data_IF_796961976877
#
_entry.id   IF_796961976877
#
_cell.length_a   1.000
_cell.length_b   1.000
_cell.length_c   1.000
_cell.angle_alpha   90.00
_cell.angle_beta   90.00
_cell.angle_gamma   90.00
#
_symmetry.space_group_name_H-M   'P 1'
#
loop_
_entity.id
_entity.type
_entity.pdbx_description
1 polymer ?
#
# COMPACT_ATOMS: atom_id res chain seq x y z
N UNK A 1 -3.79 -24.68 -14.28
CA UNK A 1 -3.33 -25.92 -13.91
C UNK A 1 -3.53 -26.14 -12.14
N UNK A 2 -4.89 -26.54 -11.72
CA UNK A 2 -5.39 -26.34 -10.29
C UNK A 2 -5.11 -27.97 -9.53
N UNK A 3 -4.93 -28.24 -8.43
CA UNK A 3 -5.37 -29.66 -7.35
C UNK A 3 -6.52 -29.67 -7.89
N UNK A 4 -6.76 -30.75 -7.77
CA UNK A 4 -7.99 -31.93 -7.91
C UNK A 4 -8.56 -32.89 -7.11
N UNK A 5 -8.91 -33.04 -6.37
CA UNK A 5 -9.57 -34.21 -5.69
C UNK A 5 -10.91 -34.66 -5.70
N UNK A 6 -11.58 -36.05 -6.06
CA UNK A 6 -12.18 -36.85 -6.09
C UNK A 6 -12.58 -37.52 -4.69
N UNK A 7 -14.15 -37.39 -4.28
CA UNK A 7 -14.61 -38.22 -3.19
C UNK A 7 -15.96 -38.78 -3.62
N UNK A 8 -15.58 -39.73 -3.13
CA UNK A 8 -16.93 -40.81 -3.30
C UNK A 8 -18.27 -40.83 -2.83
N UNK A 9 -19.27 -41.71 -2.73
CA UNK A 9 -20.30 -41.34 -1.78
C UNK A 9 -20.05 -41.15 -0.30
N UNK A 10 -19.63 -41.83 0.22
CA UNK A 10 -18.74 -41.86 1.78
C UNK A 10 -17.50 -40.90 2.00
N UNK A 11 -17.67 -40.20 1.11
CA UNK A 11 -16.26 -39.08 1.31
C UNK A 11 -14.96 -39.57 1.47
N UNK A 12 -14.89 -40.31 0.94
CA UNK A 12 -13.57 -41.00 0.76
C UNK A 12 -12.74 -39.98 -0.32
N UNK A 13 -11.41 -39.71 0.04
CA UNK A 13 -10.99 -39.49 -1.37
C UNK A 13 -10.18 -40.62 -2.42
N UNK A 14 -10.85 -40.83 -3.66
CA UNK A 14 -10.88 -41.80 -4.30
C UNK A 14 -9.47 -41.61 -5.75
N UNK A 15 -9.52 -40.08 -5.79
CA UNK A 15 -8.32 -40.03 -6.64
C UNK A 15 -8.10 -38.24 -5.97
N UNK A 16 -6.70 -37.85 -5.82
CA UNK A 16 -5.86 -36.75 -6.45
C UNK A 16 -5.20 -36.32 -7.21
N UNK A 17 -4.94 -35.49 -8.33
CA UNK A 17 -3.97 -34.93 -9.21
C UNK A 17 -2.62 -35.15 -8.61
N UNK A 18 -1.94 -34.72 -9.68
CA UNK A 18 0.20 -34.31 -9.36
C UNK A 18 -0.35 -33.22 -8.39
N UNK A 19 -0.86 -32.08 -8.88
CA UNK A 19 -0.42 -31.15 -8.15
C UNK A 19 -1.60 -30.72 -7.03
N UNK A 20 -2.39 -31.63 -6.42
CA UNK A 20 -2.96 -31.72 -5.33
C UNK A 20 -1.81 -32.45 -4.19
N UNK A 21 -0.99 -33.17 -5.05
CA UNK A 21 0.33 -34.46 -4.07
C UNK A 21 1.25 -33.23 -3.71
N UNK A 22 1.86 -32.36 -4.80
CA UNK A 22 2.56 -31.15 -4.28
C UNK A 22 2.42 -30.46 -3.50
N UNK A 23 1.10 -30.06 -2.72
CA UNK A 23 0.64 -29.35 -1.89
C UNK A 23 0.57 -30.31 -0.05
N UNK A 24 0.15 -31.24 -0.55
CA UNK A 24 0.11 -32.39 0.58
C UNK A 24 1.03 -33.65 -0.02
N UNK A 25 2.00 -33.85 0.53
CA UNK A 25 2.66 -34.80 -0.05
C UNK A 25 2.83 -35.76 0.77
N UNK A 26 2.87 -37.36 0.41
CA UNK A 26 2.62 -38.39 2.02
C UNK A 26 0.95 -38.86 1.64
N UNK A 27 0.42 -38.53 2.53
CA UNK A 27 -0.71 -38.94 2.52
C UNK A 27 -1.67 -37.91 2.57
N UNK A 28 -1.67 -37.33 1.02
CA UNK A 28 -2.77 -36.48 0.41
C UNK A 28 -4.24 -36.79 0.14
N UNK A 29 -4.55 -38.36 0.29
CA UNK A 29 -5.95 -38.84 0.40
C UNK A 29 -6.78 -38.48 1.65
N UNK A 30 -5.51 -38.61 2.76
CA UNK A 30 -5.94 -38.52 4.21
C UNK A 30 -5.83 -37.33 4.37
N UNK A 31 -5.29 -36.11 4.30
CA UNK A 31 -4.61 -34.99 4.35
C UNK A 31 -6.32 -34.32 3.92
N UNK A 32 -6.54 -34.49 2.45
CA UNK A 32 -7.50 -34.12 2.09
C UNK A 32 -9.09 -34.28 2.18
N UNK A 33 -9.65 -35.19 3.08
CA UNK A 33 -10.76 -35.90 3.83
C UNK A 33 -10.55 -35.42 5.36
N UNK A 34 -9.59 -35.11 5.87
CA UNK A 34 -9.73 -34.22 7.31
C UNK A 34 -9.86 -32.69 6.86
N UNK A 35 -9.24 -32.22 5.71
CA UNK A 35 -9.16 -30.53 5.85
C UNK A 35 -10.54 -30.51 5.17
N UNK A 36 -11.47 -31.32 4.28
CA UNK A 36 -12.82 -30.95 3.77
C UNK A 36 -13.87 -31.32 4.64
N UNK A 37 -13.27 -32.29 5.70
CA UNK A 37 -14.64 -33.10 6.22
C UNK A 37 -16.17 -32.24 6.29
N UNK A 38 -15.97 -31.13 7.17
CA UNK A 38 -17.20 -30.01 7.55
C UNK A 38 -17.78 -29.77 6.27
N UNK A 39 -16.52 -29.48 5.03
CA UNK A 39 -17.25 -29.17 4.30
C UNK A 39 -18.36 -30.12 3.16
N UNK A 40 -17.40 -31.44 3.12
CA UNK A 40 -18.30 -32.58 2.48
C UNK A 40 -19.79 -32.74 2.93
N UNK A 41 -19.74 -33.30 4.20
CA UNK A 41 -20.45 -32.82 4.79
C UNK A 41 -22.04 -31.95 4.96
N UNK A 42 -21.79 -30.44 4.77
CA UNK A 42 -22.44 -29.52 4.04
C UNK A 42 -22.92 -29.30 2.93
N UNK A 43 -22.20 -29.64 2.01
CA UNK A 43 -22.49 -29.79 0.70
C UNK A 43 -23.13 -31.16 0.45
N UNK A 44 -23.25 -31.89 1.08
CA UNK A 44 -23.63 -33.15 0.57
C UNK A 44 -25.20 -33.09 0.31
N UNK A 45 -25.83 -32.06 1.95
CA UNK A 45 -26.94 -31.65 2.37
C UNK A 45 -27.51 -30.74 1.20
N UNK A 46 -26.93 -29.76 0.96
CA UNK A 46 -27.06 -28.63 0.43
C UNK A 46 -27.68 -28.69 -0.98
N UNK A 47 -28.82 -27.71 -1.51
CA UNK A 47 -29.64 -28.05 -2.52
C UNK A 47 -28.28 -27.80 -4.29
N UNK A 48 -27.25 -27.19 -3.51
CA UNK A 48 -26.26 -26.80 -4.08
C UNK A 48 -25.59 -27.74 -4.78
N UNK A 49 -25.69 -27.56 -6.72
CA UNK A 49 -25.09 -28.31 -7.38
C UNK A 49 -23.48 -28.08 -7.77
N UNK A 50 -23.24 -26.81 -7.94
CA UNK A 50 -21.58 -26.16 -7.70
C UNK A 50 -21.92 -25.03 -7.06
N UNK A 51 -20.25 -24.63 -6.21
CA UNK A 51 -20.32 -23.72 -5.18
C UNK A 51 -18.52 -23.43 -5.85
N UNK A 52 -17.94 -22.06 -5.72
CA UNK A 52 -16.92 -21.55 -5.86
C UNK A 52 -16.88 -20.42 -5.13
N UNK A 53 -15.56 -20.34 -4.25
CA UNK A 53 -15.38 -19.26 -2.99
C UNK A 53 -13.80 -19.07 -2.95
N UNK A 54 -13.37 -18.31 -2.71
CA UNK A 54 -12.33 -18.07 -2.09
C UNK A 54 -11.17 -18.05 -0.48
N UNK A 55 -10.50 -18.28 -0.27
CA UNK A 55 -9.92 -19.15 0.57
C UNK A 55 -8.71 -19.13 0.86
N UNK A 56 -8.03 -18.85 2.11
CA UNK A 56 -6.45 -18.41 2.55
C UNK A 56 -6.14 -19.65 3.26
N UNK A 57 -5.18 -20.29 2.53
CA UNK A 57 -4.82 -21.56 3.56
C UNK A 57 -3.23 -21.67 4.04
N UNK A 58 -2.63 -22.15 5.27
CA UNK A 58 -1.53 -21.85 5.42
C UNK A 58 -1.13 -23.75 5.17
N UNK A 59 -0.08 -23.43 3.82
CA UNK A 59 0.74 -25.29 3.50
C UNK A 59 1.99 -24.96 3.86
N UNK A 60 2.49 -26.04 4.64
CA UNK A 60 3.97 -26.37 5.20
C UNK A 60 4.51 -25.03 5.94
N UNK A 61 3.86 -24.02 6.37
CA UNK A 61 4.07 -22.58 6.79
C UNK A 61 4.32 -21.43 5.78
N UNK A 62 3.76 -21.51 4.82
CA UNK A 62 2.99 -20.88 3.75
C UNK A 62 2.02 -20.18 3.70
N UNK A 63 1.76 -19.39 3.48
CA UNK A 63 0.39 -18.74 3.25
C UNK A 63 -0.03 -18.62 1.51
N UNK A 64 -0.82 -19.25 1.47
CA UNK A 64 -1.38 -19.41 -0.13
C UNK A 64 -2.87 -18.60 -0.10
N UNK A 65 -3.31 -18.01 -1.86
CA UNK A 65 -4.55 -17.88 -1.57
C UNK A 65 -4.97 -18.76 -3.06
N UNK A 66 -6.40 -19.41 -2.58
CA UNK A 66 -6.66 -19.90 -3.52
C UNK A 66 -8.06 -19.50 -4.19
N UNK A 67 -8.60 -20.08 -5.08
CA UNK A 67 -9.86 -20.14 -5.98
C UNK A 67 -10.26 -21.70 -5.84
N UNK A 68 -10.96 -21.87 -4.65
CA UNK A 68 -11.93 -23.06 -4.70
C UNK A 68 -13.36 -23.22 -5.58
N UNK A 69 -13.22 -24.56 -5.57
CA UNK A 69 -14.19 -24.91 -6.40
C UNK A 69 -14.94 -26.07 -6.10
N UNK A 70 -16.24 -26.63 -5.92
CA UNK A 70 -17.05 -27.52 -5.57
C UNK A 70 -17.74 -27.63 -6.61
N UNK A 71 -17.99 -29.12 -7.13
CA UNK A 71 -19.10 -29.36 -7.79
C UNK A 71 -19.63 -31.29 -7.33
N UNK A 72 -20.95 -31.47 -7.40
CA UNK A 72 -21.48 -32.63 -7.01
C UNK A 72 -21.20 -33.19 -8.54
N UNK A 73 -21.10 -34.72 -7.93
CA UNK A 73 -21.13 -35.97 -9.41
C UNK A 73 -22.11 -36.66 -9.27
N UNK A 74 -22.87 -37.03 -10.82
CA UNK A 74 -24.58 -37.59 -10.48
C UNK A 74 -24.57 -38.66 -11.79
N UNK A 75 -24.96 -39.51 -11.56
CA UNK A 75 -25.14 -40.76 -12.66
C UNK A 75 -26.41 -40.16 -13.72
N UNK A 76 -26.52 -41.17 -14.85
CA UNK A 76 -27.29 -40.81 -15.61
C UNK A 76 -29.00 -40.58 -15.36
N UNK A 77 -29.53 -41.35 -13.90
CA UNK A 77 -30.46 -41.36 -13.22
C UNK A 77 -30.85 -40.22 -12.43
N UNK A 78 -29.39 -39.43 -12.24
CA UNK A 78 -29.49 -37.91 -11.27
C UNK A 78 -29.12 -38.27 -9.75
N UNK A 79 -28.96 -39.53 -9.57
CA UNK A 79 -28.30 -40.47 -8.52
C UNK A 79 -26.66 -39.60 -8.16
N UNK A 80 -26.37 -39.03 -6.51
CA UNK A 80 -25.00 -38.57 -6.01
C UNK A 80 -24.41 -39.64 -5.84
N UNK A 81 -23.39 -39.16 -6.71
CA UNK A 81 -21.87 -40.50 -6.76
C UNK A 81 -20.89 -39.88 -5.90
N UNK A 82 -21.05 -39.09 -5.52
CA UNK A 82 -19.87 -37.99 -4.64
C UNK A 82 -19.90 -36.24 -5.56
N UNK A 83 -18.61 -35.97 -5.24
CA UNK A 83 -17.99 -34.65 -5.47
C UNK A 83 -16.55 -34.33 -6.01
N UNK A 84 -16.12 -33.32 -6.68
CA UNK A 84 -15.06 -32.82 -7.11
C UNK A 84 -14.62 -31.83 -5.96
N UNK A 85 -13.51 -31.45 -5.49
CA UNK A 85 -12.52 -30.27 -4.99
C UNK A 85 -11.96 -29.67 -6.29
N UNK A 86 -11.81 -28.33 -6.66
CA UNK A 86 -10.80 -27.74 -7.52
C UNK A 86 -9.94 -26.71 -6.58
N UNK A 87 -8.66 -26.98 -6.59
CA UNK A 87 -7.62 -25.66 -5.90
C UNK A 87 -7.19 -25.09 -6.92
N UNK A 88 -6.95 -23.77 -7.06
CA UNK A 88 -7.22 -22.86 -8.32
C UNK A 88 -5.46 -21.53 -7.13
N UNK A 89 -4.30 -21.93 -7.55
CA UNK A 89 -3.25 -21.24 -6.96
C UNK A 89 -3.49 -19.80 -7.42
N UNK A 90 -4.19 -18.66 -6.30
CA UNK A 90 -3.77 -17.46 -7.17
C UNK A 90 -2.78 -16.67 -6.43
N UNK A 91 -1.79 -17.08 -5.48
CA UNK A 91 -0.82 -16.35 -4.74
C UNK A 91 -0.28 -15.25 -5.78
N UNK A 92 0.53 -15.88 -6.67
CA UNK A 92 1.29 -15.18 -7.58
C UNK A 92 0.70 -14.19 -8.24
N UNK A 93 -0.46 -14.55 -8.64
CA UNK A 93 -1.50 -13.38 -9.72
C UNK A 93 -1.29 -12.09 -8.35
N UNK A 94 -2.28 -12.53 -6.95
CA UNK A 94 -2.56 -11.99 -6.64
C UNK A 94 -1.29 -10.84 -6.09
N UNK A 95 -0.44 -11.01 -5.65
CA UNK A 95 0.93 -10.75 -5.65
C UNK A 95 1.22 -9.76 -6.18
N UNK A 96 1.15 -10.30 -7.59
CA UNK A 96 1.85 -9.39 -8.88
C UNK A 96 0.53 -8.29 -8.76
N UNK A 97 -0.21 -8.42 -8.85
CA UNK A 97 -1.44 -7.87 -8.69
C UNK A 97 -1.20 -6.26 -7.75
N UNK A 98 -0.95 -6.36 -6.17
CA UNK A 98 -0.64 -5.95 -5.23
C UNK A 98 0.41 -5.08 -5.64
N UNK A 99 2.00 -5.55 -5.82
CA UNK A 99 3.03 -5.08 -6.91
C UNK A 99 3.07 -3.69 -7.58
N UNK A 100 1.88 -4.56 -8.90
CA UNK A 100 1.51 -3.71 -9.61
C UNK A 100 0.72 -1.99 -9.07
N UNK A 101 -0.22 -2.64 -8.40
CA UNK A 101 -1.55 -1.41 -7.71
C UNK A 101 -0.05 -0.62 -6.77
N UNK A 102 0.79 -1.09 -5.85
CA UNK A 102 1.92 -0.56 -5.06
C UNK A 102 2.52 0.28 -6.35
N UNK A 103 3.06 0.23 -7.02
CA UNK A 103 4.25 1.28 -8.32
C UNK A 103 3.15 1.95 -8.69
N UNK A 104 1.71 1.96 -8.99
CA UNK A 104 0.99 2.84 -9.89
C UNK A 104 0.24 3.89 -8.74
N UNK A 105 0.82 3.82 -7.54
CA UNK A 105 0.32 4.45 -6.18
C UNK A 105 1.29 5.10 -5.55
N UNK A 106 2.58 4.23 -5.61
CA UNK A 106 3.48 5.04 -4.33
C UNK A 106 4.77 5.20 -5.52
N UNK A 107 5.57 5.89 -4.82
CA UNK A 107 7.03 6.08 -5.03
C UNK A 107 7.46 5.82 -4.65
N UNK A 108 8.37 4.90 -5.62
CA UNK A 108 9.02 3.24 -5.45
C UNK A 108 10.57 3.35 -4.20
N UNK A 109 11.08 4.62 -3.91
CA UNK A 109 12.18 4.94 -3.56
C UNK A 109 11.75 5.28 -2.07
N UNK A 110 10.85 5.75 -1.77
CA UNK A 110 9.96 6.68 -0.09
C UNK A 110 9.17 5.80 0.15
N UNK A 111 8.43 5.10 -0.90
CA UNK A 111 7.01 4.43 -0.38
C UNK A 111 6.26 5.21 0.03
N UNK A 112 6.05 6.44 -0.20
CA UNK A 112 5.16 8.02 0.19
C UNK A 112 4.10 7.51 -1.36
N UNK A 113 2.73 8.03 -1.25
CA UNK A 113 2.66 8.55 -2.34
C UNK A 113 3.25 8.79 -3.45
N UNK A 114 2.83 8.53 -4.46
CA UNK A 114 3.48 9.33 -5.42
C UNK A 114 2.52 10.21 -6.22
N UNK A 115 3.56 11.43 -6.84
CA UNK A 115 2.16 12.70 -7.16
C UNK A 115 1.02 12.50 -7.19
N UNK A 116 0.54 11.68 -8.63
CA UNK A 116 -0.56 11.42 -8.70
C UNK A 116 -2.00 11.23 -8.20
N UNK A 117 -1.26 10.00 -7.18
CA UNK A 117 -1.95 9.37 -6.35
C UNK A 117 -2.19 10.54 -4.67
N UNK A 118 -1.02 11.08 -4.74
CA UNK A 118 -1.50 12.21 -3.65
C UNK A 118 -2.56 13.10 -4.14
N UNK A 119 -2.65 13.43 -4.89
CA UNK A 119 -3.60 14.55 -5.69
C UNK A 119 -4.75 13.92 -5.44
N UNK A 120 -5.21 12.97 -6.00
CA UNK A 120 -6.51 11.96 -5.94
C UNK A 120 -6.67 12.10 -4.71
N UNK A 121 -5.65 11.65 -3.48
CA UNK A 121 -6.42 11.34 -1.99
C UNK A 121 -6.53 12.20 -1.62
N UNK A 122 -6.20 13.77 -1.46
CA UNK A 122 -6.12 15.25 -0.96
C UNK A 122 -7.36 15.61 -1.58
N UNK A 123 -7.81 15.51 -2.91
CA UNK A 123 -9.47 15.68 -3.62
C UNK A 123 -10.19 15.01 -2.64
N UNK A 124 -10.15 13.60 -2.84
CA UNK A 124 -11.19 12.78 -2.13
C UNK A 124 -11.04 13.35 -0.33
N UNK A 125 -9.90 13.39 0.42
CA UNK A 125 -10.04 13.69 1.94
C UNK A 125 -10.77 15.33 2.39
N UNK A 126 -10.69 16.19 1.11
CA UNK A 126 -11.26 17.67 1.20
C UNK A 126 -12.73 17.41 0.65
N UNK A 127 -13.72 16.42 0.06
CA UNK A 127 -14.52 16.10 -0.11
C UNK A 127 -15.24 15.51 0.87
N UNK A 128 -14.79 14.42 1.84
CA UNK A 128 -15.16 13.89 2.88
C UNK A 128 -15.46 14.21 4.43
N UNK A 129 -14.28 15.27 4.18
CA UNK A 129 -14.08 15.95 5.63
C UNK A 129 -14.41 17.84 4.73
N UNK A 130 -16.08 18.54 4.53
CA UNK A 130 -16.44 19.36 4.25
C UNK A 130 -16.49 20.70 5.27
N UNK A 131 -16.58 20.26 6.49
CA UNK A 131 -16.53 21.36 7.68
C UNK A 131 -14.78 21.23 8.23
N UNK A 132 -14.21 20.57 7.43
CA UNK A 132 -12.66 20.42 8.33
C UNK A 132 -11.99 21.74 7.34
N UNK A 133 -11.35 22.55 7.77
CA UNK A 133 -10.49 23.47 7.03
C UNK A 133 -8.80 22.73 7.07
N UNK A 134 -8.47 22.69 6.13
CA UNK A 134 -6.91 22.39 5.56
C UNK A 134 -5.80 23.19 5.24
N UNK A 135 -4.37 23.19 5.50
CA UNK A 135 -3.34 23.50 4.74
C UNK A 135 -2.54 22.71 3.98
N UNK A 136 -2.09 22.94 2.62
CA UNK A 136 -1.03 22.55 1.99
C UNK A 136 0.28 23.03 2.47
N UNK A 137 0.91 21.56 3.24
CA UNK A 137 2.39 21.87 2.82
C UNK A 137 3.35 20.96 2.23
N UNK A 138 4.17 22.14 1.58
CA UNK A 138 5.12 21.77 0.66
C UNK A 138 6.86 21.81 1.30
N UNK A 139 7.53 20.72 1.41
CA UNK A 139 9.07 21.07 1.72
C UNK A 139 10.07 20.27 0.21
N UNK A 140 11.06 21.18 0.45
CA UNK A 140 12.30 20.75 -0.44
C UNK A 140 13.64 20.73 0.79
N UNK A 141 14.71 19.78 0.18
CA UNK A 141 16.11 20.31 0.45
C UNK A 141 16.83 20.95 -0.18
N UNK A 142 17.33 22.30 -0.04
CA UNK A 142 17.89 23.23 -0.52
C UNK A 142 19.57 22.58 -0.96
N UNK A 143 19.62 22.82 -2.14
CA UNK A 143 21.42 22.04 -2.78
C UNK A 143 21.03 20.84 -2.31
N UNK A 144 20.20 20.11 -2.78
CA UNK A 144 20.01 18.52 -2.90
C UNK A 144 21.46 17.75 -4.35
N UNK A 145 20.93 19.21 -4.75
CA UNK A 145 21.81 18.23 -6.32
C UNK A 145 23.47 18.18 -5.85
N UNK A 146 23.49 19.25 -5.04
CA UNK A 146 25.16 19.63 -4.50
C UNK A 146 25.58 18.41 -3.86
N UNK A 147 24.50 18.10 -2.94
CA UNK A 147 24.76 16.98 -1.63
C UNK A 147 25.05 15.71 -2.51
N UNK A 148 23.77 15.53 -3.32
CA UNK A 148 24.66 14.09 -4.65
C UNK A 148 25.95 14.46 -5.12
N UNK A 149 26.46 15.17 -5.50
CA UNK A 149 27.44 15.39 -6.08
C UNK A 149 28.69 15.53 -5.17
N UNK A 150 28.23 15.43 -3.97
CA UNK A 150 29.73 15.71 -2.89
C UNK A 150 29.56 14.02 -2.39
N UNK A 151 28.64 13.46 -1.98
CA UNK A 151 28.15 12.02 -1.09
C UNK A 151 28.02 11.13 -2.11
N UNK A 152 27.47 11.28 -3.51
CA UNK A 152 27.02 10.60 -4.18
C UNK A 152 25.48 10.38 -4.08
N UNK A 153 24.43 9.64 -5.04
CA UNK A 153 23.32 9.67 -4.86
C UNK A 153 22.48 8.12 -3.88
N UNK A 154 23.50 7.70 -3.47
CA UNK A 154 22.87 6.20 -2.51
C UNK A 154 22.70 7.25 -1.29
N UNK A 155 23.84 8.13 -1.44
CA UNK A 155 23.20 8.81 -0.01
C UNK A 155 22.63 9.95 0.16
N UNK A 156 22.20 10.45 -1.19
CA UNK A 156 20.99 11.39 -1.50
C UNK A 156 19.74 10.01 -1.35
N UNK A 157 19.52 9.04 -1.60
CA UNK A 157 18.28 8.35 -1.56
C UNK A 157 18.24 8.07 0.02
N UNK A 158 19.29 8.05 0.99
CA UNK A 158 19.02 7.10 2.12
C UNK A 158 18.57 8.46 2.87
N UNK A 159 18.53 10.28 2.41
CA UNK A 159 18.53 11.20 2.78
C UNK A 159 16.60 10.82 2.96
N UNK A 160 16.31 10.99 1.45
CA UNK A 160 14.81 10.87 0.91
C UNK A 160 14.34 9.87 1.78
N UNK A 161 14.83 8.71 1.94
CA UNK A 161 13.86 8.17 2.80
C UNK A 161 14.01 7.98 4.04
N UNK A 162 14.81 8.82 4.45
CA UNK A 162 14.74 8.97 6.13
C UNK A 162 13.39 10.08 6.39
N UNK A 163 13.56 11.05 5.54
CA UNK A 163 12.85 12.36 5.29
C UNK A 163 11.44 11.60 5.46
N UNK A 164 10.64 10.74 4.44
CA UNK A 164 9.88 10.67 4.47
C UNK A 164 9.71 9.19 5.40
N UNK A 165 10.17 8.39 5.98
CA UNK A 165 10.10 7.53 7.27
C UNK A 165 9.36 9.06 8.50
N UNK A 166 9.67 10.14 8.82
CA UNK A 166 9.85 11.23 9.54
C UNK A 166 8.03 11.22 9.24
N UNK A 167 7.85 11.57 7.75
CA UNK A 167 6.46 12.03 7.23
C UNK A 167 5.33 10.67 7.75
N UNK A 168 5.65 9.54 7.04
CA UNK A 168 5.08 8.73 7.38
C UNK A 168 4.48 7.95 9.23
N UNK A 169 5.66 8.80 10.05
CA UNK A 169 5.15 8.53 11.46
C UNK A 169 4.53 9.93 11.78
N UNK A 170 3.79 10.51 10.92
CA UNK A 170 2.57 11.75 11.23
C UNK A 170 1.67 11.09 10.70
N UNK A 171 1.25 9.87 9.82
CA UNK A 171 0.04 9.53 9.27
C UNK A 171 -0.54 9.04 9.62
N UNK A 172 -2.24 9.74 9.60
CA UNK A 172 -3.51 9.56 10.57
C UNK A 172 -4.71 9.53 9.00
N UNK A 173 -5.40 8.95 9.33
CA UNK A 173 -6.98 9.26 8.31
C UNK A 173 -7.12 10.12 8.35
N UNK A 174 -7.02 11.44 8.93
CA UNK A 174 -7.17 13.55 8.77
C UNK A 174 -5.99 13.73 7.83
N UNK A 175 -5.39 13.31 7.55
CA UNK A 175 -3.90 13.80 6.57
C UNK A 175 -3.29 12.68 5.71
N UNK A 176 -2.61 13.46 4.82
CA UNK A 176 -2.05 12.43 3.57
C UNK A 176 -0.40 13.38 3.27
N UNK A 177 0.13 12.59 2.81
CA UNK A 177 1.54 12.65 2.62
C UNK A 177 2.01 12.14 1.08
N UNK A 178 2.73 12.82 0.30
CA UNK A 178 3.42 12.54 -1.13
C UNK A 178 4.59 12.86 -1.18
N UNK A 179 5.46 12.37 -2.14
CA UNK A 179 6.71 12.51 -2.71
C UNK A 179 6.08 13.78 -4.24
N UNK A 180 6.36 14.63 -4.39
CA UNK A 180 5.79 15.21 -6.12
C UNK A 180 7.09 15.25 -6.99
N UNK A 181 8.09 15.33 -6.60
CA UNK A 181 9.43 15.30 -7.33
C UNK A 181 10.86 14.94 -6.69
N UNK A 182 11.88 14.71 -7.32
CA UNK A 182 12.90 14.63 -6.85
C UNK A 182 13.01 14.42 -5.65
N UNK A 183 13.50 15.44 -4.58
CA UNK A 183 13.32 16.31 -3.16
C UNK A 183 12.31 17.20 -2.76
N UNK A 184 11.12 16.98 -3.35
CA UNK A 184 10.18 17.95 -3.07
C UNK A 184 8.83 16.95 -2.51
N UNK A 185 8.81 16.89 -1.25
CA UNK A 185 7.33 16.60 -0.88
C UNK A 185 6.58 17.23 -0.48
N UNK A 186 4.99 16.70 -0.13
CA UNK A 186 4.03 17.71 -0.15
C UNK A 186 2.95 16.85 1.41
N UNK A 187 2.34 17.53 1.93
CA UNK A 187 1.30 16.66 2.83
C UNK A 187 0.40 17.79 3.17
N UNK A 188 -0.91 17.16 3.20
CA UNK A 188 -2.31 17.93 3.64
C UNK A 188 -2.34 17.65 5.48
N UNK A 189 -2.27 18.74 6.49
CA UNK A 189 -3.30 18.74 7.29
C UNK A 189 -3.79 19.43 7.76
N UNK A 190 -5.28 19.18 8.78
CA UNK A 190 -5.99 19.74 9.02
C UNK A 190 -5.50 21.00 10.30
N UNK A 191 -6.37 22.27 9.92
CA UNK A 191 -6.23 23.18 10.34
C UNK A 191 -5.83 23.01 12.31
N UNK A 192 -4.58 23.80 12.76
CA UNK A 192 -4.70 23.30 14.02
C UNK A 192 -3.47 22.24 14.20
N UNK A 193 -3.29 21.65 13.07
CA UNK A 193 -2.21 20.87 13.51
C UNK A 193 -0.79 21.35 13.69
N UNK A 194 -0.12 20.84 14.47
CA UNK A 194 1.66 22.12 14.91
C UNK A 194 2.43 21.19 13.95
N UNK A 195 1.89 21.71 12.52
CA UNK A 195 2.97 21.85 11.77
C UNK A 195 4.11 21.96 11.43
N UNK A 196 4.42 22.97 12.18
CA UNK A 196 5.78 24.26 11.99
C UNK A 196 6.45 23.02 12.99
N UNK A 197 5.92 22.50 14.05
CA UNK A 197 7.09 22.23 15.27
C UNK A 197 7.03 20.77 15.00
N UNK A 198 6.76 20.28 14.59
CA UNK A 198 6.70 19.12 13.99
C UNK A 198 7.70 18.97 13.07
N UNK A 199 7.97 19.58 12.37
CA UNK A 199 8.60 19.39 10.68
C UNK A 199 10.15 19.93 11.80
N UNK A 200 10.26 21.48 12.16
CA UNK A 200 11.44 21.65 12.98
C UNK A 200 11.89 20.42 13.93
N UNK A 201 11.60 19.67 14.75
CA UNK A 201 11.96 18.42 15.03
C UNK A 201 12.46 17.50 13.52
N UNK A 202 11.59 17.03 12.80
CA UNK A 202 12.06 16.52 11.90
C UNK A 202 13.24 16.91 11.26
N UNK A 203 13.42 17.90 10.68
CA UNK A 203 14.75 18.42 10.15
C UNK A 203 15.91 18.45 11.07
N UNK A 204 15.36 18.30 12.71
CA UNK A 204 16.29 18.50 13.09
C UNK A 204 17.40 17.73 13.58
N UNK A 205 16.40 15.49 13.36
CA UNK A 205 16.53 14.62 13.71
C UNK A 205 17.58 14.18 12.27
N UNK A 206 17.20 14.82 10.69
CA UNK A 206 18.07 14.55 9.96
C UNK A 206 18.91 15.16 9.77
N UNK A 207 19.45 16.31 10.49
CA UNK A 207 20.74 17.49 10.53
C UNK A 207 21.22 16.37 11.63
N UNK A 208 21.06 15.73 12.60
CA UNK A 208 21.94 14.85 13.25
C UNK A 208 22.16 13.49 12.57
N UNK A 209 21.57 13.27 11.81
CA UNK A 209 21.79 11.98 11.14
C UNK A 209 23.05 12.00 9.66
N UNK A 210 23.07 13.47 9.20
CA UNK A 210 23.08 13.52 7.84
C UNK A 210 24.33 14.83 8.21
N UNK A 211 24.64 14.97 9.21
CA UNK A 211 25.65 15.93 9.89
C UNK A 211 26.86 15.53 8.84
N UNK A 212 27.57 16.92 7.97
CA UNK A 212 28.95 16.82 7.43
C UNK A 212 29.44 18.17 7.73
N UNK A 213 30.22 18.45 7.63
CA UNK A 213 31.33 19.32 7.87
C UNK A 213 31.09 20.11 6.69
N UNK A 214 31.26 19.79 5.74
CA UNK A 214 31.10 20.13 4.19
C UNK A 214 29.82 20.77 3.73
N UNK A 215 28.80 19.69 4.59
CA UNK A 215 27.57 20.72 3.98
C UNK A 215 26.68 20.96 4.71
N UNK A 216 26.02 21.72 5.06
CA UNK A 216 24.59 22.12 6.01
C UNK A 216 23.06 21.97 5.51
N UNK A 217 22.54 20.76 6.11
CA UNK A 217 21.55 20.38 5.28
C UNK A 217 20.43 21.31 5.83
N UNK A 218 19.61 21.98 4.56
CA UNK A 218 18.51 22.70 4.53
C UNK A 218 17.43 22.28 4.26
N UNK A 219 16.76 22.19 5.03
CA UNK A 219 14.49 21.60 4.41
C UNK A 219 14.44 22.85 4.75
N UNK A 220 13.27 23.15 3.78
CA UNK A 220 12.56 24.15 3.85
C UNK A 220 10.92 23.62 3.52
N UNK A 221 9.94 24.41 4.28
CA UNK A 221 8.81 24.25 4.29
C UNK A 221 7.89 26.02 3.99
N UNK A 222 7.15 25.39 2.83
CA UNK A 222 5.92 26.64 2.66
C UNK A 222 4.29 26.11 3.39
N UNK A 223 3.68 26.68 3.69
CA UNK A 223 2.65 26.44 3.81
C UNK A 223 1.00 27.73 3.01
N UNK A 224 0.57 26.91 3.04
CA UNK A 224 -0.93 27.59 2.12
C UNK A 224 -1.96 26.80 2.39
N UNK A 225 -2.75 27.88 3.30
CA UNK A 225 -3.88 27.59 3.86
C UNK A 225 -5.00 27.71 2.71
N UNK A 226 -5.62 26.53 2.79
CA UNK A 226 -6.42 26.43 1.41
C UNK A 226 -7.97 27.24 2.10
N UNK A 227 -8.22 27.89 0.76
CA UNK A 227 -9.74 28.73 0.97
C UNK A 227 -11.03 28.47 0.39
N UNK A 228 -10.38 27.49 -1.20
CA UNK A 228 -11.06 27.28 -2.38
C UNK A 228 -10.64 25.71 -2.25
N UNK A 229 -11.69 24.41 -2.06
CA UNK A 229 -11.71 23.40 -2.52
C UNK A 229 -11.61 22.76 -3.59
N UNK A 230 -12.36 23.93 -4.39
CA UNK A 230 -12.01 23.89 -5.53
C UNK A 230 -11.11 23.76 -6.72
N UNK A 231 -9.89 24.69 -6.13
CA UNK A 231 -9.08 24.68 -6.73
C UNK A 231 -7.89 23.40 -6.97
N UNK A 232 -7.11 23.08 -8.13
CA UNK A 232 -6.60 21.72 -8.44
C UNK A 232 -5.50 21.87 -7.50
N UNK A 233 -4.88 20.74 -6.92
CA UNK A 233 -4.60 20.18 -5.84
C UNK A 233 -2.56 20.45 -6.50
N UNK A 234 -2.77 20.98 -7.60
CA UNK A 234 -1.45 21.04 -7.97
C UNK A 234 -0.88 22.84 -7.78
N UNK A 235 -1.74 23.41 -8.54
CA UNK A 235 -2.19 25.10 -7.80
C UNK A 235 -2.04 25.30 -6.31
N UNK A 236 -2.65 24.53 -5.33
CA UNK A 236 -2.11 24.32 -3.86
C UNK A 236 -0.46 24.08 -3.44
N UNK A 237 -0.17 23.02 -4.31
CA UNK A 237 1.04 22.75 -4.16
C UNK A 237 2.12 24.16 -4.36
N UNK A 238 1.50 24.59 -5.53
CA UNK A 238 2.53 25.69 -6.12
C UNK A 238 2.85 26.97 -5.37
N UNK A 239 1.34 27.42 -4.73
CA UNK A 239 0.93 28.18 -4.12
C UNK A 239 2.31 28.09 -2.30
N UNK A 240 1.89 26.61 -2.51
CA UNK A 240 3.32 26.41 -1.12
C UNK A 240 4.70 26.38 -1.04
N UNK A 241 5.14 26.12 -2.38
CA UNK A 241 6.23 26.09 -3.15
C UNK A 241 6.82 28.05 -3.36
N UNK A 242 5.73 28.70 -3.44
CA UNK A 242 5.63 29.94 -3.94
C UNK A 242 6.73 31.07 -2.62
N UNK A 243 5.67 30.19 -1.43
CA UNK A 243 6.08 30.54 -0.09
C UNK A 243 8.07 30.36 0.13
N UNK A 244 8.11 29.36 -0.17
CA UNK A 244 9.24 29.05 0.28
C UNK A 244 10.28 29.83 -0.91
N UNK A 245 10.00 29.88 -1.92
CA UNK A 245 10.72 30.64 -2.99
C UNK A 245 10.73 32.49 -2.43
N UNK A 246 9.20 32.74 -1.91
CA UNK A 246 10.30 34.12 -1.49
C UNK A 246 10.87 34.26 -0.70
N UNK A 247 10.99 33.47 0.40
CA UNK A 247 12.15 33.47 1.21
C UNK A 247 13.48 33.08 1.27
N UNK A 248 13.87 32.82 0.25
CA UNK A 248 15.08 31.84 -0.47
C UNK A 248 16.13 32.63 0.12
N UNK A 249 16.83 33.68 0.29
CA UNK A 249 17.78 34.06 0.72
C UNK A 249 17.94 34.09 2.06
N UNK A 250 17.05 33.74 2.24
CA UNK A 250 17.19 33.74 4.79
C UNK A 250 17.36 31.93 4.51
N UNK A 251 18.86 31.78 4.86
CA UNK A 251 19.01 30.67 5.18
C UNK A 251 18.20 29.43 6.64
N UNK A 252 18.06 30.85 7.62
CA UNK A 252 17.48 30.50 8.73
C UNK A 252 15.69 30.38 8.96
N UNK A 253 15.22 30.84 7.85
CA UNK A 253 13.83 30.39 7.92
C UNK A 253 13.59 29.22 7.08
N UNK A 254 12.90 28.54 8.07
CA UNK A 254 12.43 27.23 7.64
C UNK A 254 11.30 26.89 7.18
N UNK A 255 10.16 27.37 7.73
CA UNK A 255 8.61 27.25 7.47
C UNK A 255 8.53 29.15 6.71
N UNK A 256 7.63 29.10 5.92
CA UNK A 256 7.21 30.42 5.31
C UNK A 256 6.04 29.68 5.21
N UNK A 257 4.80 31.07 4.98
CA UNK A 257 3.47 30.94 4.34
C UNK A 257 2.99 31.88 3.52
N UNK A 258 2.46 31.55 2.42
CA UNK A 258 2.02 31.92 1.24
C UNK A 258 1.15 32.99 1.95
N UNK A 259 1.34 34.47 1.82
CA UNK A 259 0.34 35.55 2.12
C UNK A 259 0.03 35.74 0.31
N UNK A 260 -1.28 36.47 0.10
CA UNK A 260 -1.65 36.62 -0.95
C UNK A 260 -1.22 38.27 -1.05
#
# INVERSE_FOLDING_TARGET
NGAVFCFDYWNHCVYANKRAKEYYPGETEKAAEKIWEKRLLENRESEKEREEWEEILEINGQEYHFSMGYQKLRDKRGEYLGCFFTMIDKTDEIRQFEQEHYRITHDELTGLYNRAFFFQKVKELLQENPATQYFMMCSNIKGFKLYNDLYGVAKGDELLKRQAEIMKSTARPDRVGGRISGDEFAMLFPLGYPAEKNFEKGVEKLREEFYSSQYQLHVCAGIYTITDREEPVSIMCDKAKMAIEAHSGDYNTRVTYYDK
#
